data_IF_772439247942
#
_entry.id   IF_772439247942
#
_cell.length_a   1.000
_cell.length_b   1.000
_cell.length_c   1.000
_cell.angle_alpha   90.00
_cell.angle_beta   90.00
_cell.angle_gamma   90.00
#
_symmetry.space_group_name_H-M   'P 1'
#
loop_
_entity.id
_entity.type
_entity.pdbx_description
1 polymer ?
#
# COMPACT_ATOMS: atom_id res chain seq x y z
N UNK A 1 -1.52 17.04 -16.44
CA UNK A 1 -1.86 16.12 -15.61
C UNK A 1 -3.61 16.22 -16.33
N UNK A 2 -4.27 15.22 -16.20
CA UNK A 2 -5.55 15.69 -16.52
C UNK A 2 -6.45 15.97 -15.56
N UNK A 3 -7.87 16.52 -15.80
CA UNK A 3 -8.44 17.03 -14.81
C UNK A 3 -8.95 15.55 -13.79
N UNK A 4 -9.14 14.74 -14.64
CA UNK A 4 -9.34 13.31 -13.80
C UNK A 4 -8.86 12.93 -12.92
N UNK A 5 -7.17 13.08 -13.80
CA UNK A 5 -6.14 12.53 -12.47
C UNK A 5 -5.93 13.04 -11.79
N UNK A 6 -6.24 14.67 -11.82
CA UNK A 6 -5.29 15.46 -10.67
C UNK A 6 -6.93 15.21 -9.54
N UNK A 7 -8.33 15.04 -10.35
CA UNK A 7 -8.97 14.52 -8.93
C UNK A 7 -8.66 13.11 -8.30
N UNK A 8 -8.88 12.44 -8.84
CA UNK A 8 -8.86 10.87 -8.39
C UNK A 8 -7.51 11.14 -7.05
N UNK A 9 -6.41 11.96 -7.84
CA UNK A 9 -4.74 11.93 -6.88
C UNK A 9 -5.16 12.31 -5.52
N UNK A 10 -5.81 13.76 -5.62
CA UNK A 10 -6.16 14.24 -4.96
C UNK A 10 -7.56 14.00 -3.60
N UNK A 11 -8.16 12.97 -4.36
CA UNK A 11 -9.35 11.94 -3.63
C UNK A 11 -8.17 10.93 -2.73
N UNK A 12 -7.59 10.56 -3.31
CA UNK A 12 -6.99 9.61 -2.23
C UNK A 12 -6.08 9.84 -1.71
N UNK A 13 -5.37 10.92 -1.91
CA UNK A 13 -4.68 11.58 -0.80
C UNK A 13 -5.22 12.15 0.87
N UNK A 14 -6.37 12.30 0.28
CA UNK A 14 -7.54 12.75 1.59
C UNK A 14 -7.91 11.79 2.25
N UNK A 15 -8.20 10.58 1.09
CA UNK A 15 -8.50 9.11 2.04
C UNK A 15 -6.95 8.68 2.38
N UNK A 16 -5.89 9.07 2.34
CA UNK A 16 -4.75 8.65 2.79
C UNK A 16 -4.59 9.19 4.03
N UNK A 17 -5.09 10.65 4.22
CA UNK A 17 -5.15 11.30 5.29
C UNK A 17 -6.36 11.02 6.85
N UNK A 18 -6.87 10.34 6.08
CA UNK A 18 -8.28 9.53 7.15
C UNK A 18 -9.32 10.49 6.72
N UNK A 19 -9.74 11.24 5.74
CA UNK A 19 -10.48 12.42 5.49
C UNK A 19 -11.48 11.48 4.67
N UNK A 20 -12.65 11.88 4.55
CA UNK A 20 -13.91 11.45 3.61
C UNK A 20 -14.37 12.29 2.57
N UNK A 21 -13.58 12.53 1.54
CA UNK A 21 -13.95 13.20 0.40
C UNK A 21 -14.81 12.49 -0.57
N UNK A 22 -15.85 13.30 -1.19
CA UNK A 22 -16.72 13.14 -2.25
C UNK A 22 -15.80 12.40 -3.50
N UNK A 23 -16.05 11.05 -4.08
CA UNK A 23 -15.52 10.50 -4.83
C UNK A 23 -16.26 10.89 -6.09
N UNK A 24 -14.72 11.03 -7.08
CA UNK A 24 -15.41 11.43 -8.36
C UNK A 24 -16.33 10.32 -9.04
N UNK A 25 -17.17 10.65 -9.98
CA UNK A 25 -18.53 9.64 -10.48
C UNK A 25 -17.62 9.12 -11.75
N UNK A 26 -16.71 9.70 -12.57
CA UNK A 26 -16.01 9.22 -13.31
C UNK A 26 -14.48 8.70 -12.66
N UNK A 27 -13.76 7.36 -13.17
CA UNK A 27 -12.93 6.58 -12.90
C UNK A 27 -12.91 5.37 -12.14
N UNK A 28 -13.97 4.98 -11.64
CA UNK A 28 -14.32 3.82 -10.56
C UNK A 28 -13.67 2.57 -10.35
N UNK A 29 -13.69 2.38 -12.68
CA UNK A 29 -12.93 1.62 -12.91
C UNK A 29 -11.32 1.56 -13.16
N UNK A 30 -10.85 3.01 -12.87
CA UNK A 30 -9.41 3.05 -12.36
C UNK A 30 -9.15 2.90 -11.24
N UNK A 31 -9.78 2.92 -10.44
CA UNK A 31 -9.73 3.11 -8.81
C UNK A 31 -9.66 1.63 -8.41
N UNK A 32 -10.76 0.64 -9.28
CA UNK A 32 -10.82 -0.72 -8.89
C UNK A 32 -9.08 -1.25 -9.54
N UNK A 33 -9.23 -0.85 -10.60
CA UNK A 33 -7.54 -1.76 -11.16
C UNK A 33 -6.35 -1.02 -9.70
N UNK A 34 -6.20 -0.16 -9.71
CA UNK A 34 -5.38 0.58 -8.64
C UNK A 34 -5.58 -0.57 -7.32
N UNK A 35 -6.43 -0.82 -7.24
CA UNK A 35 -6.95 -1.22 -5.46
C UNK A 35 -6.82 -2.86 -5.57
N UNK A 36 -7.29 -3.25 -7.13
CA UNK A 36 -6.45 -4.75 -7.15
C UNK A 36 -5.22 -4.70 -7.37
N UNK A 37 -4.24 -4.12 -8.05
CA UNK A 37 -2.87 -3.80 -8.28
C UNK A 37 -1.79 -3.93 -6.90
N UNK A 38 -2.75 -2.58 -6.20
CA UNK A 38 -1.87 -2.40 -5.00
C UNK A 38 -2.56 -3.51 -3.86
N UNK A 39 -2.91 -3.84 -3.91
CA UNK A 39 -3.43 -5.32 -2.97
C UNK A 39 -2.31 -6.37 -3.37
N UNK A 40 -2.00 -6.87 -4.33
CA UNK A 40 -1.05 -7.90 -5.12
C UNK A 40 0.32 -7.49 -5.11
N UNK A 41 0.55 -6.46 -4.46
CA UNK A 41 2.25 -5.61 -4.62
C UNK A 41 2.69 -6.52 -3.38
N UNK A 42 4.15 -6.73 -3.49
CA UNK A 42 5.26 -7.05 -3.24
C UNK A 42 5.76 -6.07 -2.23
N UNK A 43 6.67 -6.59 -1.00
CA UNK A 43 7.08 -5.70 -0.03
C UNK A 43 8.66 -6.23 -0.27
N UNK A 44 9.40 -5.30 0.75
CA UNK A 44 10.76 -5.66 0.97
C UNK A 44 11.23 -5.14 1.91
N UNK A 45 12.31 -4.92 2.88
CA UNK A 45 12.81 -4.57 3.98
C UNK A 45 12.72 -3.17 3.71
N UNK A 46 12.69 -2.51 3.30
CA UNK A 46 12.33 -1.27 2.85
C UNK A 46 10.82 -0.48 2.69
N UNK A 47 10.13 -1.44 2.49
CA UNK A 47 8.85 -0.88 2.52
C UNK A 47 8.22 -1.62 1.42
N UNK A 48 7.21 -0.70 0.55
CA UNK A 48 6.56 -1.64 -0.93
C UNK A 48 6.92 -1.23 -2.32
N UNK A 49 7.14 -2.45 -2.34
CA UNK A 49 7.57 -2.11 -4.23
C UNK A 49 6.48 -1.25 -4.95
N UNK A 50 7.32 -0.59 -6.16
CA UNK A 50 6.40 0.45 -6.81
C UNK A 50 5.06 -0.62 -8.00
N UNK A 51 3.88 -0.16 -7.81
CA UNK A 51 3.23 -0.98 -9.59
C UNK A 51 3.69 -1.24 -10.64
N UNK A 52 4.12 -1.76 -11.23
CA UNK A 52 5.11 -2.16 -12.44
C UNK A 52 4.12 -2.14 -13.85
N UNK A 53 4.88 -1.85 -14.51
CA UNK A 53 3.68 -2.11 -16.55
C UNK A 53 3.61 -3.52 -16.72
N UNK A 54 4.66 -4.25 -16.05
CA UNK A 54 4.44 -5.30 -16.40
C UNK A 54 3.24 -6.51 -15.16
N UNK A 55 3.13 -5.60 -13.71
CA UNK A 55 2.00 -6.11 -13.48
C UNK A 55 0.51 -5.76 -13.59
N UNK A 56 0.79 -4.43 -14.17
CA UNK A 56 -0.18 -4.06 -15.52
C UNK A 56 -0.77 -4.39 -15.89
N UNK A 57 0.03 -5.37 -17.05
CA UNK A 57 -0.33 -6.04 -18.47
C UNK A 57 -0.60 -7.29 -17.92
N UNK A 58 -0.39 -8.26 -17.25
CA UNK A 58 -0.74 -9.29 -16.89
C UNK A 58 -2.28 -8.62 -15.75
N UNK A 59 -1.91 -8.07 -15.26
CA UNK A 59 -3.91 -7.95 -14.66
C UNK A 59 -5.00 -7.27 -15.60
N UNK A 60 -4.43 -6.79 -16.67
CA UNK A 60 -5.36 -6.74 -17.38
C UNK A 60 -5.36 -7.99 -18.53
N UNK A 61 -4.27 -8.92 -18.71
CA UNK A 61 -4.52 -10.34 -19.27
C UNK A 61 -5.70 -10.98 -18.38
N UNK A 62 -5.32 -11.10 -16.70
CA UNK A 62 -5.82 -12.21 -16.18
C UNK A 62 -7.22 -11.90 -15.89
N UNK A 63 -7.56 -10.16 -15.64
CA UNK A 63 -8.93 -9.93 -16.03
C UNK A 63 -9.98 -9.71 -17.26
N UNK A 64 -9.00 -10.15 -18.26
CA UNK A 64 -9.92 -9.24 -18.87
C UNK A 64 -10.70 -8.31 -19.51
N UNK A 65 -9.89 -7.03 -18.81
CA UNK A 65 -10.16 -5.71 -18.62
C UNK A 65 -9.09 -4.95 -19.35
N UNK A 66 -9.84 -4.39 -19.99
CA UNK A 66 -8.58 -3.42 -21.12
C UNK A 66 -8.28 -1.92 -20.02
N UNK A 67 -7.00 -2.09 -19.70
CA UNK A 67 -6.50 -0.48 -19.43
C UNK A 67 -5.99 0.43 -20.44
N UNK A 68 -6.70 1.35 -21.15
CA UNK A 68 -6.24 2.19 -21.90
C UNK A 68 -5.20 3.16 -21.69
N UNK A 69 -3.77 3.43 -22.52
CA UNK A 69 -2.74 3.72 -21.79
C UNK A 69 -2.74 5.54 -21.28
N UNK A 70 -4.18 6.16 -21.11
CA UNK A 70 -4.52 6.89 -20.31
C UNK A 70 -4.73 6.77 -18.78
N UNK A 71 -5.78 5.70 -18.77
CA UNK A 71 -6.08 5.23 -17.43
C UNK A 71 -4.61 4.82 -17.41
N UNK A 72 -3.63 3.82 -17.97
CA UNK A 72 -2.72 3.11 -16.80
C UNK A 72 -1.59 4.09 -16.44
N UNK A 73 -1.44 5.21 -17.36
CA UNK A 73 -1.29 6.74 -16.68
C UNK A 73 -1.31 6.91 -15.31
N UNK A 74 -2.43 7.18 -15.24
CA UNK A 74 -3.23 7.73 -13.79
C UNK A 74 -3.16 6.53 -12.82
N UNK A 75 -3.36 5.49 -13.34
CA UNK A 75 -2.75 4.47 -12.39
C UNK A 75 -1.29 4.33 -11.51
N UNK A 76 -0.67 5.02 -12.47
CA UNK A 76 0.69 4.81 -12.22
C UNK A 76 1.01 6.52 -11.16
N UNK A 77 -0.05 7.43 -11.70
CA UNK A 77 -0.07 8.31 -10.95
C UNK A 77 -0.44 8.14 -9.33
N UNK A 78 -1.80 7.75 -9.29
CA UNK A 78 -2.34 7.13 -7.60
C UNK A 78 -1.35 6.15 -7.03
N UNK A 79 -0.30 5.76 -7.87
CA UNK A 79 0.71 4.66 -7.11
C UNK A 79 1.61 5.43 -6.49
N UNK A 80 2.03 6.77 -7.91
CA UNK A 80 3.16 7.51 -6.99
C UNK A 80 2.42 8.19 -5.49
N UNK A 81 1.25 8.85 -5.94
CA UNK A 81 0.94 9.17 -4.46
C UNK A 81 0.40 8.52 -3.04
N UNK A 82 0.34 7.29 -3.76
CA UNK A 82 0.48 6.55 -2.48
C UNK A 82 1.71 5.69 -1.90
N UNK A 83 2.84 5.73 -2.44
CA UNK A 83 4.10 5.50 -2.48
C UNK A 83 4.99 6.36 -1.67
N UNK A 84 4.61 7.51 -2.06
CA UNK A 84 4.78 8.83 -1.07
C UNK A 84 4.74 8.66 0.53
N UNK A 85 3.01 8.40 0.70
CA UNK A 85 2.41 8.33 1.82
C UNK A 85 2.85 7.11 2.53
N UNK A 86 3.50 6.22 2.01
CA UNK A 86 3.91 4.85 2.52
C UNK A 86 5.13 5.14 2.85
N UNK A 87 5.89 5.70 2.18
CA UNK A 87 7.36 6.50 2.52
C UNK A 87 7.33 7.03 3.94
N UNK A 88 6.37 8.08 3.49
CA UNK A 88 6.81 8.84 5.23
C UNK A 88 6.11 8.10 6.28
N UNK A 89 5.25 7.23 6.23
CA UNK A 89 4.80 6.31 7.48
C UNK A 89 6.26 5.19 7.98
N UNK A 90 6.46 4.99 7.14
CA UNK A 90 7.81 4.28 7.32
C UNK A 90 9.25 4.82 7.94
N UNK A 91 9.42 5.68 7.45
CA UNK A 91 10.39 7.34 7.92
C UNK A 91 9.79 7.66 9.42
N UNK A 92 8.03 8.02 9.42
CA UNK A 92 7.80 8.19 10.44
C UNK A 92 7.85 7.25 11.83
N UNK A 93 7.72 5.90 11.56
CA UNK A 93 8.03 5.16 12.59
C UNK A 93 9.53 4.62 12.72
N UNK A 94 10.51 4.84 11.92
CA UNK A 94 11.95 4.41 12.21
C UNK A 94 12.58 5.59 12.84
N UNK A 95 11.68 7.00 13.38
CA UNK A 95 11.73 8.00 13.82
C UNK A 95 11.30 7.86 15.45
N UNK A 96 10.39 6.77 15.67
CA UNK A 96 9.88 6.48 17.27
C UNK A 96 10.83 5.62 17.63
N UNK A 97 11.12 5.73 19.22
CA UNK A 97 11.81 4.91 19.43
C UNK A 97 11.25 3.76 19.52
N UNK A 98 11.58 2.16 18.29
CA UNK A 98 11.23 1.02 18.97
C UNK A 98 11.37 1.11 20.45
N UNK A 99 10.06 0.63 21.17
CA UNK A 99 9.54 -0.04 22.33
C UNK A 99 9.91 -1.63 22.30
N UNK A 100 11.52 -1.57 22.90
CA UNK A 100 11.72 -2.91 22.76
C UNK A 100 10.25 -4.02 23.05
N UNK A 101 10.26 -5.00 22.70
CA UNK A 101 9.20 -5.85 22.36
C UNK A 101 9.48 -6.68 23.72
N UNK A 102 9.13 -6.41 25.29
CA UNK A 102 9.24 -6.93 26.13
C UNK A 102 8.06 -8.18 26.11
N UNK A 103 8.45 -9.24 26.03
CA UNK A 103 7.68 -10.20 26.66
C UNK A 103 7.28 -9.97 27.79
N UNK A 104 5.81 -10.48 28.08
CA UNK A 104 4.87 -10.25 29.49
C UNK A 104 5.32 -11.45 30.20
N UNK A 105 5.49 -12.61 29.47
CA UNK A 105 5.77 -13.53 30.30
C UNK A 105 7.47 -13.53 30.48
N UNK A 106 7.15 -13.66 31.93
CA UNK A 106 8.28 -14.26 32.66
C UNK A 106 9.34 -15.41 32.50
N UNK A 107 10.51 -14.95 32.31
CA UNK A 107 11.22 -16.20 32.04
C UNK A 107 11.52 -17.03 33.34
N UNK A 108 10.54 -17.77 33.84
CA UNK A 108 10.42 -18.53 35.34
C UNK A 108 11.72 -19.52 35.05
N UNK A 109 12.29 -20.29 35.63
CA UNK A 109 13.03 -21.38 35.88
C UNK A 109 12.52 -22.62 35.33
N UNK A 110 11.00 -22.91 36.12
CA UNK A 110 10.40 -23.72 35.40
C UNK A 110 9.75 -23.89 33.88
N UNK A 111 9.82 -22.94 33.17
CA UNK A 111 9.60 -22.44 32.16
C UNK A 111 10.62 -22.65 31.25
N UNK A 112 12.11 -22.71 31.60
CA UNK A 112 13.41 -22.74 31.45
C UNK A 112 13.27 -24.46 31.33
N UNK A 113 13.02 -24.76 32.16
CA UNK A 113 13.59 -26.56 32.80
C UNK A 113 12.47 -27.10 32.00
N UNK A 114 10.92 -26.80 31.43
CA UNK A 114 10.22 -27.62 30.75
C UNK A 114 10.64 -27.36 29.19
N UNK A 115 11.23 -26.25 28.77
CA UNK A 115 11.77 -26.26 27.35
C UNK A 115 13.06 -27.31 27.40
N UNK A 116 13.70 -26.90 27.89
CA UNK A 116 14.98 -27.61 28.18
C UNK A 116 15.08 -29.41 28.76
N UNK A 117 14.31 -29.22 29.23
CA UNK A 117 13.68 -31.18 29.12
C UNK A 117 14.50 -31.41 31.02
N UNK A 118 14.97 -30.63 31.85
CA UNK A 118 15.72 -31.01 33.08
C UNK A 118 14.84 -30.94 33.88
#
# INVERSE_FOLDING_TARGET
MSNLENALCRTLEAVLEGKRPRMPDAGEDILDAFMALSRARTYHSHGPNPITWEAMAAWSQVMRQTLPPHHAKIVMALDDVWMQHAGRRVAGAAAAPAAPMVSATPLSAGLLDAMMGW
#
